data_IF_549095045789
#
_entry.id   IF_549095045789
#
_cell.length_a   1.000
_cell.length_b   1.000
_cell.length_c   1.000
_cell.angle_alpha   90.00
_cell.angle_beta   90.00
_cell.angle_gamma   90.00
#
_symmetry.space_group_name_H-M   'P 1'
#
loop_
_entity.id
_entity.type
_entity.pdbx_description
1 polymer ?
#
# COMPACT_ATOMS: atom_id res chain seq x y z
N UNK A 1 26.38 -14.84 -9.07
CA UNK A 1 25.53 -15.56 -9.27
C UNK A 1 24.00 -15.00 -8.41
N UNK A 2 23.72 -15.08 -9.81
CA UNK A 2 21.99 -14.84 -9.53
C UNK A 2 21.19 -14.94 -8.45
N UNK A 3 20.06 -14.03 -8.00
CA UNK A 3 19.00 -14.69 -7.11
C UNK A 3 17.70 -14.55 -8.19
N UNK A 4 17.89 -14.48 -8.98
CA UNK A 4 16.34 -14.71 -10.31
C UNK A 4 16.00 -13.71 -11.24
N UNK A 5 14.96 -13.55 -11.33
CA UNK A 5 14.80 -12.63 -12.22
C UNK A 5 13.79 -11.56 -11.59
N UNK A 6 13.86 -10.27 -11.61
CA UNK A 6 13.28 -8.91 -10.91
C UNK A 6 11.97 -8.32 -12.26
N UNK A 7 12.16 -8.72 -13.13
CA UNK A 7 10.70 -7.99 -13.56
C UNK A 7 11.45 -7.48 -15.25
N UNK A 8 12.55 -6.34 -14.60
CA UNK A 8 13.42 -5.71 -16.00
C UNK A 8 14.61 -6.09 -15.79
N UNK A 9 15.48 -7.13 -14.95
CA UNK A 9 16.87 -7.66 -15.15
C UNK A 9 16.73 -8.47 -14.21
N UNK A 10 17.93 -9.35 -13.65
CA UNK A 10 18.51 -10.35 -13.30
C UNK A 10 18.77 -9.54 -12.00
N UNK A 11 18.65 -10.11 -10.94
CA UNK A 11 18.94 -9.61 -9.43
C UNK A 11 20.21 -10.09 -8.71
N UNK A 12 20.92 -9.61 -8.27
CA UNK A 12 21.79 -9.75 -7.58
C UNK A 12 21.63 -10.51 -6.11
N UNK A 13 22.84 -11.10 -5.49
CA UNK A 13 22.28 -11.78 -3.81
C UNK A 13 21.42 -10.66 -3.03
N UNK A 14 22.04 -9.73 -3.22
CA UNK A 14 21.43 -8.86 -2.32
C UNK A 14 20.71 -7.86 -2.45
N UNK A 15 19.80 -8.43 -3.84
CA UNK A 15 19.01 -7.63 -3.94
C UNK A 15 17.30 -7.47 -3.24
N UNK A 16 16.85 -6.37 -3.14
CA UNK A 16 15.84 -5.94 -1.84
C UNK A 16 14.41 -5.81 -2.64
N UNK A 17 13.33 -5.67 -2.21
CA UNK A 17 11.78 -5.87 -2.60
C UNK A 17 11.82 -4.69 -4.13
N UNK A 18 12.53 -3.74 -3.45
CA UNK A 18 12.24 -2.34 -4.21
C UNK A 18 13.00 -2.73 -5.79
N UNK A 19 13.91 -3.86 -5.88
CA UNK A 19 14.25 -4.36 -6.94
C UNK A 19 13.75 -4.79 -7.93
N UNK A 20 12.53 -5.78 -7.07
CA UNK A 20 11.41 -6.29 -8.05
C UNK A 20 10.61 -5.15 -8.91
N UNK A 21 10.49 -5.33 -9.78
CA UNK A 21 9.79 -4.35 -10.59
C UNK A 21 8.73 -4.88 -11.31
N UNK A 22 8.37 -6.48 -10.74
CA UNK A 22 7.56 -6.99 -11.63
C UNK A 22 6.07 -7.89 -10.47
N UNK A 23 4.88 -7.29 -10.43
CA UNK A 23 3.97 -7.92 -9.61
C UNK A 23 3.51 -9.39 -9.31
N UNK A 24 3.05 -10.22 -10.37
CA UNK A 24 3.59 -11.48 -9.70
C UNK A 24 5.27 -12.22 -9.42
N UNK A 25 6.34 -11.51 -9.65
CA UNK A 25 7.19 -11.73 -9.07
C UNK A 25 7.10 -11.62 -7.82
N UNK A 26 6.86 -10.27 -7.06
CA UNK A 26 6.99 -9.57 -6.06
C UNK A 26 6.15 -10.38 -5.27
N UNK A 27 4.72 -11.27 -5.37
CA UNK A 27 3.40 -11.90 -4.89
C UNK A 27 3.76 -13.11 -4.53
N UNK A 28 5.16 -13.61 -5.45
CA UNK A 28 6.29 -14.96 -5.13
C UNK A 28 7.33 -14.94 -4.54
N UNK A 29 7.75 -14.08 -3.93
CA UNK A 29 9.20 -13.89 -4.36
C UNK A 29 9.96 -14.44 -3.39
N UNK A 30 9.11 -14.83 -2.37
CA UNK A 30 9.62 -15.81 -1.16
C UNK A 30 10.57 -17.23 -1.79
N UNK A 31 9.05 -17.51 -2.69
CA UNK A 31 9.57 -18.74 -3.79
C UNK A 31 10.53 -19.13 -4.64
N UNK A 32 10.41 -17.54 -5.60
CA UNK A 32 11.17 -17.38 -6.85
C UNK A 32 12.51 -17.08 -6.41
N UNK A 33 12.54 -15.92 -5.50
CA UNK A 33 13.68 -15.31 -4.88
C UNK A 33 14.42 -15.49 -3.99
N UNK A 34 13.96 -15.95 -2.80
CA UNK A 34 14.15 -16.18 -1.62
C UNK A 34 13.95 -15.01 -0.72
N UNK A 35 13.28 -13.80 -0.96
CA UNK A 35 12.86 -12.29 -0.28
C UNK A 35 11.70 -12.53 -0.08
N UNK A 36 11.79 -12.01 1.10
CA UNK A 36 10.60 -11.91 1.93
C UNK A 36 9.84 -10.68 1.47
N UNK A 37 9.20 -10.05 0.97
CA UNK A 37 8.30 -8.44 0.55
C UNK A 37 6.73 -8.65 1.10
N UNK A 38 6.34 -7.83 1.40
CA UNK A 38 4.64 -7.45 1.76
C UNK A 38 3.64 -7.00 1.15
N UNK A 39 4.11 -6.30 0.12
CA UNK A 39 3.30 -6.31 -1.05
C UNK A 39 3.88 -5.50 -2.20
N UNK A 40 2.55 -5.29 -3.13
CA UNK A 40 3.14 -3.76 -4.55
C UNK A 40 2.65 -2.64 -4.18
N UNK A 41 3.67 -1.75 -4.68
CA UNK A 41 3.14 -0.46 -5.43
C UNK A 41 2.70 0.23 -6.64
N UNK A 42 1.63 1.15 -6.41
CA UNK A 42 1.74 1.55 -7.11
C UNK A 42 2.62 2.68 -8.47
N UNK A 43 3.93 2.80 -7.64
CA UNK A 43 5.38 3.00 -8.28
C UNK A 43 5.88 1.88 -9.39
N UNK A 44 5.44 0.72 -9.59
CA UNK A 44 5.37 -0.77 -9.90
C UNK A 44 7.02 -1.58 -9.58
N UNK A 45 6.75 -1.04 -8.12
CA UNK A 45 7.98 -1.93 -7.27
C UNK A 45 7.60 -2.58 -5.74
N UNK A 46 8.14 -3.71 -5.65
CA UNK A 46 7.33 -4.56 -4.59
C UNK A 46 7.92 -3.76 -3.31
N UNK A 47 7.20 -3.98 -2.34
CA UNK A 47 7.29 -3.18 -0.70
C UNK A 47 7.74 -4.08 0.14
N UNK A 48 9.03 -3.54 0.78
CA UNK A 48 9.70 -4.19 2.13
C UNK A 48 8.49 -4.54 3.04
N UNK A 49 8.74 -5.90 3.53
CA UNK A 49 8.03 -6.01 4.73
C UNK A 49 8.23 -4.95 6.22
N UNK A 50 9.09 -4.41 6.50
CA UNK A 50 9.22 -3.27 7.53
C UNK A 50 8.11 -2.35 7.49
N UNK A 51 8.10 -1.74 8.74
CA UNK A 51 7.25 -1.01 9.26
C UNK A 51 7.26 0.59 8.84
N UNK A 52 8.34 0.74 8.04
CA UNK A 52 8.44 2.02 7.36
C UNK A 52 7.72 2.34 5.96
N UNK A 53 7.17 1.54 5.32
CA UNK A 53 6.37 1.76 4.29
C UNK A 53 5.09 2.55 5.01
N UNK A 54 5.01 3.80 4.06
CA UNK A 54 3.76 4.67 4.30
C UNK A 54 2.57 4.30 3.73
N UNK A 55 1.37 4.11 4.70
CA UNK A 55 0.13 3.77 4.19
C UNK A 55 -0.45 3.90 2.60
N UNK A 56 0.01 5.16 2.12
CA UNK A 56 -0.33 5.81 1.03
C UNK A 56 0.53 4.82 0.02
N UNK A 57 1.27 4.47 -0.27
CA UNK A 57 1.84 3.77 -1.40
C UNK A 57 1.74 2.11 -1.48
N UNK A 58 1.02 1.48 -0.36
CA UNK A 58 -0.28 0.19 -0.18
C UNK A 58 -1.11 0.84 -0.89
N UNK A 59 -1.28 0.65 -2.58
CA UNK A 59 -2.83 0.75 -4.11
C UNK A 59 -2.89 -0.80 -4.01
N UNK A 60 -2.76 -1.65 -2.98
CA UNK A 60 -3.51 -3.03 -3.16
C UNK A 60 -4.84 -2.80 -1.78
N UNK A 61 -6.01 -2.79 -2.00
CA UNK A 61 -7.16 -3.43 -0.98
C UNK A 61 -6.67 -4.11 0.01
N UNK A 62 -6.55 -5.26 -0.61
CA UNK A 62 -5.85 -6.65 0.32
C UNK A 62 -4.74 -6.69 1.04
N UNK A 63 -3.47 -5.66 0.83
CA UNK A 63 -2.55 -5.11 0.93
C UNK A 63 -3.00 -4.61 2.69
N UNK A 64 -3.45 -3.57 1.83
CA UNK A 64 -4.19 -2.30 3.17
C UNK A 64 -4.91 -2.81 4.06
N UNK A 65 -5.68 -3.54 3.87
CA UNK A 65 -6.91 -4.47 5.13
C UNK A 65 -6.04 -5.33 5.65
N UNK A 66 -4.84 -6.43 5.12
CA UNK A 66 -3.62 -7.10 6.20
C UNK A 66 -2.38 -6.38 6.14
N UNK A 67 -2.56 -4.84 6.08
CA UNK A 67 -1.11 -4.17 6.44
C UNK A 67 -0.45 -4.47 7.29
N UNK A 68 -0.87 -4.33 8.37
CA UNK A 68 -0.39 -5.38 10.08
C UNK A 68 0.26 -6.60 10.12
N UNK A 69 -0.10 -7.49 9.29
CA UNK A 69 -0.14 -9.15 9.22
C UNK A 69 1.28 -8.66 8.13
N UNK A 70 0.74 -8.64 6.92
CA UNK A 70 1.96 -8.45 5.96
C UNK A 70 2.86 -7.61 5.86
N UNK A 71 2.66 -6.23 6.30
CA UNK A 71 3.62 -5.48 6.26
C UNK A 71 4.28 -4.87 7.82
N UNK A 72 3.69 -5.55 8.37
CA UNK A 72 3.88 -4.99 10.22
C UNK A 72 3.01 -3.47 10.58
N UNK A 73 2.75 -2.46 9.39
CA UNK A 73 2.44 -1.26 9.40
C UNK A 73 0.96 -1.34 10.16
N UNK A 74 0.90 -0.21 10.86
CA UNK A 74 -0.73 0.12 11.08
C UNK A 74 -1.70 1.36 10.21
N UNK A 75 -1.92 0.56 9.14
CA UNK A 75 -2.90 2.16 8.54
C UNK A 75 -4.33 2.22 9.44
N UNK A 76 -4.59 3.49 8.42
CA UNK A 76 -6.12 3.78 9.04
C UNK A 76 -7.29 2.83 8.34
N UNK A 77 -6.92 2.59 6.87
CA UNK A 77 -7.79 1.48 6.51
C UNK A 77 -7.67 2.52 4.90
N UNK A 78 -8.64 1.53 4.12
CA UNK A 78 -8.39 2.26 2.87
C UNK A 78 -9.29 3.45 2.21
N UNK A 79 -8.61 4.00 1.52
CA UNK A 79 -9.21 5.82 1.25
C UNK A 79 -10.16 5.50 -0.33
N UNK A 80 -9.87 4.13 -0.90
CA UNK A 80 -10.41 3.98 -2.27
C UNK A 80 -9.60 3.72 -3.61
N UNK A 81 -8.55 4.59 -3.41
CA UNK A 81 -6.99 4.36 -3.90
C UNK A 81 -5.97 3.60 -3.26
N UNK A 82 -5.68 4.21 -2.69
CA UNK A 82 -4.48 3.83 -1.39
C UNK A 82 -4.77 3.36 -0.02
N UNK A 83 -4.23 3.26 0.84
CA UNK A 83 -4.17 2.98 2.18
C UNK A 83 -3.83 4.29 2.72
N UNK A 84 -4.38 4.86 3.97
CA UNK A 84 -4.36 6.04 4.58
C UNK A 84 -3.89 5.78 5.68
N UNK A 85 -2.90 6.80 5.92
CA UNK A 85 -2.53 7.07 7.36
C UNK A 85 -3.34 7.84 8.24
N UNK A 86 -3.98 7.60 9.60
CA UNK A 86 -4.72 8.17 10.56
C UNK A 86 -4.44 10.12 10.75
N UNK A 87 -5.49 10.34 10.28
CA UNK A 87 -5.67 11.85 10.12
C UNK A 87 -4.79 12.71 8.66
N UNK A 88 -5.09 11.68 7.61
CA UNK A 88 -4.74 12.08 6.46
C UNK A 88 -5.89 12.73 5.48
N UNK A 89 -5.43 13.70 4.96
CA UNK A 89 -6.36 14.75 4.44
C UNK A 89 -7.63 14.09 3.65
N UNK A 90 -8.91 14.48 4.06
CA UNK A 90 -10.31 14.00 3.29
C UNK A 90 -10.37 13.97 2.49
N UNK A 91 -9.70 14.56 1.63
CA UNK A 91 -9.40 14.77 0.49
C UNK A 91 -8.58 13.43 -0.67
N UNK A 92 -8.03 12.97 0.08
CA UNK A 92 -7.61 11.37 -0.52
C UNK A 92 -8.42 10.20 -0.23
N UNK A 93 -9.64 10.34 0.48
CA UNK A 93 -11.05 9.35 0.88
C UNK A 93 -12.01 9.83 -0.64
N UNK A 94 -11.15 9.07 -1.69
CA UNK A 94 -12.43 8.88 -3.43
C UNK A 94 -13.13 7.70 -3.21
N UNK A 95 -13.48 6.95 -2.05
CA UNK A 95 -14.80 5.94 -1.97
C UNK A 95 -16.22 6.64 -1.01
N UNK A 96 -16.97 6.80 -1.49
CA UNK A 96 -18.42 7.65 -1.15
C UNK A 96 -18.49 6.83 0.46
N UNK A 97 -18.41 5.82 0.78
CA UNK A 97 -18.92 4.72 1.62
C UNK A 97 -17.91 5.07 2.82
N UNK A 98 -16.54 5.28 2.87
CA UNK A 98 -15.37 5.37 3.83
C UNK A 98 -15.51 6.84 3.31
N UNK A 99 -15.90 7.91 3.23
CA UNK A 99 -15.93 9.09 2.80
C UNK A 99 -16.86 9.26 3.84
N UNK A 100 -18.51 8.87 4.16
CA UNK A 100 -19.43 8.68 4.88
C UNK A 100 -18.93 8.02 6.36
N UNK A 101 -17.77 7.34 6.49
CA UNK A 101 -17.56 6.50 7.38
C UNK A 101 -15.97 7.35 8.03
N UNK A 102 -15.59 8.30 7.76
CA UNK A 102 -14.32 8.78 7.52
C UNK A 102 -13.97 8.55 9.12
N UNK A 103 -13.88 9.45 9.79
CA UNK A 103 -14.04 9.84 11.45
C UNK A 103 -14.01 8.34 12.23
N UNK A 104 -15.10 7.34 11.48
CA UNK A 104 -14.94 6.02 12.61
C UNK A 104 -14.09 4.96 12.32
N UNK A 105 -14.01 5.29 11.01
CA UNK A 105 -13.16 4.05 10.41
C UNK A 105 -11.35 4.37 10.20
N UNK A 106 -11.41 5.92 9.63
CA UNK A 106 -10.12 6.33 9.71
C UNK A 106 -9.05 7.26 10.43
N UNK A 107 -10.44 7.56 11.53
CA UNK A 107 -9.97 8.82 12.48
C UNK A 107 -10.16 10.68 11.39
N UNK A 108 -10.63 10.28 10.04
CA UNK A 108 -10.29 11.62 9.16
C UNK A 108 -11.92 12.30 9.66
N UNK A 109 -11.25 13.63 9.90
CA UNK A 109 -12.78 14.49 9.84
C UNK A 109 -13.34 15.20 8.73
N UNK A 110 -13.80 14.55 8.00
CA UNK A 110 -14.59 15.32 7.01
C UNK A 110 -16.39 16.21 6.77
N UNK A 111 -16.34 17.42 5.83
CA UNK A 111 -17.29 18.02 5.57
C UNK A 111 -18.64 17.28 4.62
N UNK A 112 -18.12 15.54 4.78
CA UNK A 112 -18.98 15.36 3.64
C UNK A 112 -18.52 14.91 2.08
N UNK A 113 -19.32 14.17 1.48
CA UNK A 113 -18.83 13.62 -0.21
C UNK A 113 -19.39 14.73 -1.39
N UNK A 114 -18.08 14.98 -1.76
CA UNK A 114 -17.88 16.17 -2.65
C UNK A 114 -18.07 15.80 -4.31
N UNK A 115 -18.66 14.77 -4.50
CA UNK A 115 -18.39 14.24 -5.53
C UNK A 115 -17.64 13.38 -6.15
N UNK A 116 -16.48 13.32 -6.01
CA UNK A 116 -15.22 12.65 -6.58
C UNK A 116 -14.24 12.32 -5.16
N UNK A 117 -14.46 12.97 -4.28
CA UNK A 117 -13.54 13.13 -3.26
C UNK A 117 -14.14 13.27 -2.03
N UNK A 118 -13.73 12.96 -0.58
CA UNK A 118 -14.36 13.55 0.27
C UNK A 118 -14.05 15.11 0.83
N UNK A 119 -14.79 16.29 1.09
CA UNK A 119 -14.53 17.56 1.46
C UNK A 119 -13.63 17.36 3.07
N UNK A 120 -12.65 18.62 2.96
CA UNK A 120 -12.29 19.25 4.12
C UNK A 120 -13.26 20.13 4.80
N UNK A 121 -13.36 20.32 6.06
CA UNK A 121 -14.11 20.77 7.04
C UNK A 121 -13.13 21.80 7.87
N UNK A 122 -13.83 22.76 6.96
CA UNK A 122 -12.84 24.76 7.67
C UNK A 122 -13.42 24.61 8.84
#
# INVERSE_FOLDING_TARGET
PSAGWGGSSCLGKDADCGSITERQTCEGSVDALGIACGGWSDLGACLPLEGSTPCRSITDFHTCKNSRAQLGVTCAGWGGSSCLDGGDPPQLITDVTACQQSLSLLGIVSAGWGGGSCLERN
#
